data_IF_774049708248
#
_entry.id   IF_774049708248
#
_cell.length_a   1.000
_cell.length_b   1.000
_cell.length_c   1.000
_cell.angle_alpha   90.00
_cell.angle_beta   90.00
_cell.angle_gamma   90.00
#
_symmetry.space_group_name_H-M   'P 1'
#
loop_
_entity.id
_entity.type
_entity.pdbx_description
1 polymer ?
#
# COMPACT_ATOMS: atom_id res chain seq x y z
N UNK A 1 -12.78 -13.98 7.56
CA UNK A 1 -12.78 -14.36 5.49
C UNK A 1 -13.07 -13.56 5.72
N UNK A 2 -15.24 -12.75 5.41
CA UNK A 2 -15.13 -12.08 4.38
C UNK A 2 -15.07 -11.02 5.20
N UNK A 3 -14.48 -9.89 5.92
CA UNK A 3 -14.16 -8.56 6.68
C UNK A 3 -12.84 -8.33 5.90
N UNK A 4 -11.82 -9.63 5.47
CA UNK A 4 -10.54 -9.35 5.02
C UNK A 4 -10.55 -9.10 3.41
N UNK A 5 -11.73 -9.39 2.48
CA UNK A 5 -11.73 -9.11 1.24
C UNK A 5 -12.75 -7.82 1.10
N UNK A 6 -13.50 -7.31 1.92
CA UNK A 6 -14.10 -6.21 2.35
C UNK A 6 -12.71 -5.26 2.32
N UNK A 7 -12.21 -5.12 2.90
CA UNK A 7 -11.07 -4.30 3.31
C UNK A 7 -9.82 -4.33 2.23
N UNK A 8 -9.71 -5.42 1.42
CA UNK A 8 -8.81 -5.58 0.45
C UNK A 8 -9.53 -4.80 -1.08
N UNK A 9 -10.56 -5.21 -1.14
CA UNK A 9 -11.62 -4.13 -1.70
C UNK A 9 -11.86 -2.68 -1.75
N UNK A 10 -11.77 -2.73 -0.59
CA UNK A 10 -11.58 -0.83 -0.19
C UNK A 10 -10.22 -0.41 -0.15
N UNK A 11 -9.33 -0.93 -0.33
CA UNK A 11 -7.69 -0.56 -0.94
C UNK A 11 -8.27 -0.28 -2.27
N UNK A 12 -8.28 -1.38 -2.82
CA UNK A 12 -8.00 -1.33 -4.45
C UNK A 12 -9.38 -0.63 -5.14
N UNK A 13 -9.85 -0.30 -4.21
CA UNK A 13 -11.23 1.05 -5.27
C UNK A 13 -9.97 2.25 -5.35
N UNK A 14 -9.40 2.35 -5.06
CA UNK A 14 -8.76 3.94 -5.23
C UNK A 14 -8.06 3.61 -6.45
N UNK A 15 -7.51 5.37 -7.33
CA UNK A 15 -7.13 4.78 -8.69
C UNK A 15 -5.51 5.02 -8.59
N UNK A 16 -4.81 6.18 -7.52
CA UNK A 16 -3.67 5.83 -6.93
C UNK A 16 -3.26 5.41 -5.79
N UNK A 17 -2.10 4.83 -6.64
CA UNK A 17 -1.41 3.95 -5.28
C UNK A 17 0.35 4.57 -5.04
N UNK A 18 0.60 4.25 -3.65
CA UNK A 18 2.48 4.70 -3.26
C UNK A 18 2.97 3.36 -2.88
N UNK A 19 3.84 3.07 -3.48
CA UNK A 19 4.72 2.03 -2.70
C UNK A 19 5.88 2.22 -1.99
N UNK A 20 6.14 1.81 -0.40
CA UNK A 20 7.25 2.62 0.02
C UNK A 20 7.81 1.00 0.52
N UNK A 21 9.23 1.17 0.28
CA UNK A 21 10.10 -0.32 0.14
C UNK A 21 10.45 -0.88 -1.04
N UNK A 22 10.43 -0.33 -2.25
CA UNK A 22 10.94 -0.74 -3.61
C UNK A 22 12.23 0.11 -3.46
N UNK A 23 13.25 -0.82 -4.31
CA UNK A 23 14.47 -0.70 -4.41
C UNK A 23 14.78 -0.92 -5.82
N UNK A 24 16.32 -0.80 -6.26
CA UNK A 24 17.12 -1.23 -7.33
C UNK A 24 17.09 -2.61 -7.37
N UNK A 25 17.21 -2.78 -5.95
CA UNK A 25 16.84 -4.51 -6.35
C UNK A 25 15.59 -5.48 -6.54
N UNK A 26 15.72 -6.33 -7.58
CA UNK A 26 14.10 -6.78 -7.80
C UNK A 26 13.99 -7.84 -7.25
N UNK A 27 15.13 -9.29 -6.43
CA UNK A 27 14.50 -9.96 -5.80
C UNK A 27 13.77 -9.48 -4.39
N UNK A 28 13.43 -8.45 -4.04
CA UNK A 28 13.45 -7.64 -2.76
C UNK A 28 11.49 -7.68 -2.87
N UNK A 29 11.04 -8.15 -2.01
CA UNK A 29 9.57 -7.84 -1.57
C UNK A 29 8.62 -6.26 -2.61
N UNK A 30 9.57 -5.13 -1.85
CA UNK A 30 8.86 -4.03 -2.01
C UNK A 30 8.81 -3.84 -3.37
N UNK A 31 10.19 -4.25 -4.62
CA UNK A 31 10.17 -4.30 -5.77
C UNK A 31 9.15 -4.99 -6.57
N UNK A 32 8.59 -6.37 -6.19
CA UNK A 32 8.38 -7.05 -6.70
C UNK A 32 6.65 -6.83 -6.86
N UNK A 33 5.99 -5.70 -5.19
CA UNK A 33 5.01 -5.55 -5.13
C UNK A 33 4.71 -4.01 -6.12
N UNK A 34 5.92 -3.50 -6.51
CA UNK A 34 5.94 -2.58 -6.95
C UNK A 34 5.22 -2.79 -8.31
N UNK A 35 6.49 -3.50 -9.14
CA UNK A 35 6.16 -4.40 -10.72
C UNK A 35 4.74 -5.18 -11.00
N UNK A 36 3.99 -5.42 -9.42
CA UNK A 36 2.80 -6.06 -9.94
C UNK A 36 1.56 -4.55 -9.80
N UNK A 37 2.03 -3.44 -9.35
CA UNK A 37 1.53 -2.62 -9.68
C UNK A 37 1.17 -2.07 -11.51
N UNK A 38 2.62 -1.89 -11.69
CA UNK A 38 3.32 -1.72 -12.96
C UNK A 38 2.59 -2.52 -14.48
N UNK A 39 2.31 -3.99 -14.00
CA UNK A 39 1.77 -4.99 -14.81
C UNK A 39 0.50 -4.96 -14.93
N UNK A 40 -0.31 -4.11 -14.02
CA UNK A 40 -1.78 -4.39 -14.56
C UNK A 40 -1.99 -2.43 -14.73
N UNK A 41 -0.97 -1.49 -14.75
CA UNK A 41 -1.55 -0.07 -15.54
C UNK A 41 -1.59 0.45 -14.57
N UNK A 42 -1.54 -0.06 -12.96
CA UNK A 42 -1.99 0.80 -12.02
C UNK A 42 -1.37 2.22 -11.82
N UNK A 43 -2.10 3.53 -11.35
CA UNK A 43 -0.92 4.36 -11.54
C UNK A 43 -0.52 4.65 -10.30
N UNK A 44 0.58 4.22 -9.71
CA UNK A 44 2.03 3.71 -8.89
C UNK A 44 3.31 4.94 -8.77
N UNK A 45 3.00 5.42 -7.54
CA UNK A 45 4.45 6.25 -7.37
C UNK A 45 5.35 5.43 -6.34
N UNK A 46 6.22 4.72 -6.61
CA UNK A 46 7.22 4.77 -5.95
C UNK A 46 8.19 5.91 -5.00
N UNK A 47 7.92 5.76 -3.42
CA UNK A 47 8.14 6.52 -2.32
C UNK A 47 10.06 6.22 -2.04
N UNK A 48 10.89 6.80 -2.15
CA UNK A 48 12.06 6.43 -1.83
C UNK A 48 12.78 7.32 -1.59
N UNK A 49 13.88 7.53 -0.13
CA UNK A 49 14.67 8.87 0.51
C UNK A 49 15.42 9.31 -0.62
N UNK A 50 15.98 8.57 -1.63
CA UNK A 50 17.48 8.80 -2.23
C UNK A 50 17.34 8.18 -3.89
N UNK A 51 17.05 7.15 -4.23
CA UNK A 51 16.53 7.28 -5.48
C UNK A 51 15.93 7.75 -6.16
N UNK A 52 16.02 8.53 -7.09
CA UNK A 52 15.19 9.33 -8.09
C UNK A 52 14.16 8.70 -9.14
N UNK A 53 14.31 7.05 -9.42
CA UNK A 53 13.51 6.54 -10.31
C UNK A 53 13.98 4.99 -9.70
N UNK A 54 12.79 4.62 -9.85
CA UNK A 54 12.49 2.70 -9.17
C UNK A 54 11.50 2.11 -10.49
N UNK A 55 12.17 1.34 -11.29
CA UNK A 55 11.43 0.56 -12.21
C UNK A 55 10.72 1.19 -13.50
N UNK A 56 11.49 2.32 -14.04
CA UNK A 56 10.84 3.37 -14.57
C UNK A 56 10.44 4.46 -14.68
N UNK A 57 9.96 4.73 -13.18
CA UNK A 57 9.11 5.26 -12.62
C UNK A 57 9.69 6.61 -11.40
N UNK A 58 8.69 7.59 -11.70
CA UNK A 58 9.65 8.54 -10.93
C UNK A 58 9.59 8.53 -9.34
N UNK A 59 10.56 8.75 -8.39
CA UNK A 59 10.10 8.78 -6.92
C UNK A 59 9.64 9.87 -6.24
N UNK A 60 8.89 10.17 -5.36
CA UNK A 60 8.93 11.31 -4.25
C UNK A 60 9.88 10.65 -3.05
N UNK A 61 10.12 11.77 -2.52
CA UNK A 61 11.18 11.36 -1.22
C UNK A 61 10.58 11.05 -0.07
N UNK A 62 9.31 11.51 0.03
CA UNK A 62 8.22 10.87 1.17
C UNK A 62 6.85 11.43 0.76
N UNK A 63 5.80 10.52 1.76
CA UNK A 63 4.61 10.66 1.86
C UNK A 63 4.02 11.99 1.54
N UNK A 64 4.55 12.75 2.07
CA UNK A 64 4.23 14.30 2.14
C UNK A 64 4.55 15.31 0.73
N UNK A 65 5.35 14.53 0.21
CA UNK A 65 5.90 14.70 -1.21
C UNK A 65 4.84 14.56 -2.49
N UNK A 66 3.57 13.18 -2.06
CA UNK A 66 3.00 13.08 -3.16
C UNK A 66 1.80 13.95 -3.38
N UNK A 67 1.51 13.68 -4.88
CA UNK A 67 0.84 14.83 -5.23
C UNK A 67 -0.65 15.13 -5.01
N UNK A 68 -1.37 13.74 -4.51
CA UNK A 68 -2.18 14.10 -4.09
C UNK A 68 -2.57 13.02 -2.66
N UNK A 69 -1.94 13.10 -1.77
CA UNK A 69 -2.15 12.28 -0.66
C UNK A 69 -3.24 11.55 -0.01
N UNK A 70 -4.59 12.43 -0.01
CA UNK A 70 -5.88 12.33 0.70
C UNK A 70 -6.27 10.98 -0.83
N UNK A 71 -5.79 10.74 -2.14
CA UNK A 71 -6.59 10.05 -2.61
C UNK A 71 -5.34 8.90 -3.19
N UNK A 72 -4.20 8.85 -2.69
CA UNK A 72 -3.48 7.47 -3.01
C UNK A 72 -3.62 6.69 -1.41
N UNK A 73 -3.72 5.05 -1.98
CA UNK A 73 -3.73 4.31 -0.99
C UNK A 73 -2.30 3.91 -1.23
N UNK A 74 -1.87 3.33 -0.01
CA UNK A 74 -0.27 3.43 0.29
C UNK A 74 -0.11 2.21 0.57
N UNK A 75 1.07 1.39 -0.35
CA UNK A 75 1.57 0.29 0.45
C UNK A 75 3.18 0.24 0.67
N UNK A 76 3.23 -0.55 2.06
CA UNK A 76 4.26 -0.04 3.14
C UNK A 76 4.75 -2.07 3.38
N UNK A 77 5.95 -1.27 2.95
CA UNK A 77 6.97 -3.07 2.72
C UNK A 77 8.41 -3.09 3.10
N UNK A 78 8.29 -2.28 4.60
CA UNK A 78 9.37 -1.75 5.24
C UNK A 78 9.68 -2.51 7.01
N UNK A 79 10.94 -2.53 7.60
CA UNK A 79 11.06 -3.73 8.81
C UNK A 79 9.37 -2.26 9.78
N UNK A 80 9.39 -2.88 10.90
CA UNK A 80 8.56 -2.42 11.48
C UNK A 80 8.80 -1.63 12.29
N UNK A 81 9.86 -0.83 12.26
CA UNK A 81 10.79 0.07 13.11
C UNK A 81 10.75 1.35 12.17
N UNK A 82 10.36 1.16 10.75
CA UNK A 82 10.24 2.11 9.94
C UNK A 82 8.88 2.25 9.45
N UNK A 83 8.09 1.20 9.69
CA UNK A 83 6.69 1.01 9.20
C UNK A 83 5.51 2.11 10.27
N UNK A 84 5.75 2.25 11.54
CA UNK A 84 5.77 2.89 12.61
C UNK A 84 5.61 4.73 12.27
N UNK A 85 6.88 4.84 11.64
CA UNK A 85 6.86 6.20 11.13
C UNK A 85 6.45 6.45 10.17
N UNK A 86 5.81 5.90 8.97
CA UNK A 86 5.28 6.12 8.21
C UNK A 86 3.59 5.52 7.98
N UNK A 87 3.44 4.95 9.07
CA UNK A 87 1.80 5.09 9.79
C UNK A 87 1.28 6.57 10.14
N UNK A 88 2.62 7.03 11.01
CA UNK A 88 2.01 8.48 11.27
C UNK A 88 2.34 9.88 10.27
N UNK A 89 3.11 9.47 9.33
CA UNK A 89 3.26 10.08 8.20
C UNK A 89 1.70 9.95 7.17
N UNK A 90 1.57 8.96 7.49
CA UNK A 90 -0.08 8.94 6.45
C UNK A 90 -0.84 9.31 6.84
N UNK A 91 -1.06 8.63 8.53
CA UNK A 91 -2.27 9.62 9.39
C UNK A 91 -2.25 11.20 9.21
N UNK A 92 -1.18 11.31 9.43
CA UNK A 92 -1.42 13.35 9.09
C UNK A 92 -1.37 13.34 7.74
N UNK A 93 -1.23 12.89 6.65
CA UNK A 93 -1.01 13.31 5.18
C UNK A 93 -2.43 12.86 4.64
N UNK A 94 -3.28 12.12 5.84
CA UNK A 94 -5.05 11.81 5.61
C UNK A 94 -4.82 10.86 4.15
N UNK A 95 -4.14 9.95 4.11
CA UNK A 95 -3.88 9.15 3.62
C UNK A 95 -5.19 7.85 3.97
N UNK A 96 -5.84 8.22 3.01
CA UNK A 96 -7.33 6.90 3.04
C UNK A 96 -6.88 5.73 3.38
N UNK A 97 -6.15 5.27 2.94
CA UNK A 97 -6.31 3.21 2.64
C UNK A 97 -4.48 2.91 2.68
N UNK A 98 -4.10 2.16 3.44
CA UNK A 98 -3.31 1.39 4.10
C UNK A 98 -3.19 -0.18 3.77
N UNK A 99 -1.80 -0.63 3.12
CA UNK A 99 -1.53 -1.91 3.17
C UNK A 99 -0.10 -2.28 3.87
N UNK A 100 -0.12 -3.09 4.80
CA UNK A 100 1.47 -3.54 5.42
C UNK A 100 1.60 -4.64 5.01
N UNK A 101 2.62 -5.11 4.06
CA UNK A 101 2.76 -6.51 3.69
C UNK A 101 2.98 -7.41 5.02
N UNK A 102 2.65 -8.27 5.20
CA UNK A 102 2.58 -9.11 6.08
C UNK A 102 4.52 -9.29 6.16
N UNK A 103 4.37 -9.76 7.29
CA UNK A 103 5.81 -9.13 8.31
C UNK A 103 6.23 -7.94 8.26
N UNK A 104 6.04 -6.92 7.89
CA UNK A 104 6.68 -5.70 7.75
C UNK A 104 5.89 -4.75 8.94
N UNK A 105 5.04 -5.22 9.77
CA UNK A 105 3.92 -4.63 10.68
C UNK A 105 5.03 -5.85 11.85
N UNK A 106 5.29 -4.74 13.27
CA UNK A 106 5.40 -5.23 14.77
C UNK A 106 4.11 -5.14 15.23
N UNK A 107 4.77 -5.58 16.71
CA UNK A 107 3.80 -4.89 17.82
C UNK A 107 3.08 -3.77 18.45
N UNK A 108 4.38 -2.74 17.84
CA UNK A 108 4.32 -1.37 18.04
C UNK A 108 3.64 -0.43 16.97
N UNK A 109 3.72 -1.25 15.52
CA UNK A 109 2.37 -0.75 14.41
C UNK A 109 1.21 -0.99 14.70
N UNK A 110 0.42 -2.33 15.11
CA UNK A 110 -0.31 -2.60 15.83
C UNK A 110 -1.13 -1.82 16.78
N UNK A 111 -0.25 -1.93 17.70
CA UNK A 111 -0.77 -0.58 18.62
C UNK A 111 -1.16 0.74 18.56
N UNK A 112 -0.09 1.14 17.66
CA UNK A 112 -0.48 2.48 16.89
C UNK A 112 -1.64 2.36 15.79
N UNK A 113 -1.80 1.24 15.32
CA UNK A 113 -3.28 1.35 14.48
C UNK A 113 -4.20 1.58 14.89
N UNK A 114 -4.31 0.81 16.09
CA UNK A 114 -5.37 0.22 17.18
C UNK A 114 -5.70 1.86 18.03
N UNK A 115 -4.71 2.31 18.69
CA UNK A 115 -4.66 3.21 19.52
C UNK A 115 -5.51 4.69 18.74
N UNK A 116 -5.00 4.77 17.40
CA UNK A 116 -5.20 6.11 16.61
C UNK A 116 -6.51 5.47 15.38
N UNK A 117 -7.32 4.86 15.98
CA UNK A 117 -8.42 4.47 15.13
C UNK A 117 -8.46 3.82 13.90
N UNK A 118 -7.18 3.41 13.46
CA UNK A 118 -6.93 3.45 11.71
C UNK A 118 -7.28 2.04 11.83
N UNK A 119 -8.11 0.91 12.69
CA UNK A 119 -8.24 -0.01 12.11
C UNK A 119 -9.05 -0.30 10.98
N UNK A 120 -10.05 0.23 10.52
CA UNK A 120 -11.12 0.38 9.46
C UNK A 120 -9.91 0.37 7.95
N UNK A 121 -9.26 0.91 8.07
CA UNK A 121 -8.04 1.56 6.83
C UNK A 121 -7.25 0.94 6.46
N UNK A 122 -6.54 0.42 7.63
CA UNK A 122 -5.12 -0.44 7.25
C UNK A 122 -5.36 -1.83 7.36
N UNK A 123 -4.85 -2.47 6.62
CA UNK A 123 -4.49 -4.02 5.99
C UNK A 123 -2.95 -4.55 6.72
N UNK A 124 -3.12 -5.39 7.95
CA UNK A 124 -2.05 -5.82 8.52
C UNK A 124 -2.31 -6.83 8.98
N UNK A 125 -3.44 -7.61 9.02
CA UNK A 125 -3.45 -8.98 9.78
C UNK A 125 -3.44 -10.39 8.35
N UNK A 126 -2.46 -10.52 7.95
CA UNK A 126 -1.77 -11.06 6.88
C UNK A 126 -2.62 -11.17 5.25
N UNK A 127 -3.16 -10.64 4.82
CA UNK A 127 -3.83 -10.10 4.12
C UNK A 127 -2.59 -9.92 2.79
N UNK A 128 -2.38 -10.54 2.01
CA UNK A 128 -1.46 -10.11 0.58
C UNK A 128 -2.24 -9.54 -0.75
N UNK A 129 -2.20 -8.43 -0.84
CA UNK A 129 -2.51 -7.94 -2.07
C UNK A 129 -1.59 -8.71 -3.67
N UNK A 130 -0.51 -8.90 -3.29
CA UNK A 130 0.60 -9.35 -4.22
C UNK A 130 -0.08 -11.03 -4.42
N UNK A 131 -0.72 -11.39 -3.54
CA UNK A 131 -1.25 -13.27 -3.63
C UNK A 131 -2.40 -13.01 -4.07
N UNK A 132 -3.49 -12.07 -3.49
CA UNK A 132 -4.68 -12.36 -3.60
C UNK A 132 -5.48 -11.50 -4.26
N UNK A 133 -4.63 -10.40 -4.53
CA UNK A 133 -5.43 -8.91 -5.11
C UNK A 133 -5.74 -9.43 -6.60
N UNK A 134 -5.02 -10.08 -7.25
CA UNK A 134 -5.92 -10.75 -8.87
C UNK A 134 -7.75 -10.90 -8.69
N UNK A 135 -7.74 -11.61 -7.75
CA UNK A 135 -8.51 -12.55 -7.89
C UNK A 135 -9.98 -11.56 -7.13
N UNK A 136 -9.43 -10.66 -6.25
CA UNK A 136 -10.13 -9.09 -5.99
C UNK A 136 -10.63 -8.40 -7.13
N UNK A 137 -9.47 -8.32 -7.63
CA UNK A 137 -10.15 -7.31 -9.19
C UNK A 137 -10.88 -7.82 -9.92
N UNK A 138 -10.67 -8.89 -10.24
CA UNK A 138 -11.35 -9.89 -11.37
C UNK A 138 -12.83 -9.94 -10.92
N UNK A 139 -13.17 -10.31 -9.41
CA UNK A 139 -14.40 -9.98 -8.65
C UNK A 139 -15.12 -8.46 -8.99
N UNK A 140 -14.15 -7.44 -8.68
CA UNK A 140 -14.72 -6.03 -8.49
C UNK A 140 -15.14 -5.80 -10.10
N UNK A 141 -14.42 -6.41 -11.26
CA UNK A 141 -14.69 -6.09 -12.52
C UNK A 141 -16.00 -6.99 -13.48
N UNK A 142 -15.99 -7.72 -12.83
CA UNK A 142 -17.25 -9.07 -12.99
C UNK A 142 -18.38 -8.45 -12.41
N UNK A 143 -18.68 -7.61 -10.93
CA UNK A 143 -19.24 -7.13 -10.37
C UNK A 143 -19.89 -5.88 -11.08
N UNK A 144 -19.12 -5.15 -11.65
CA UNK A 144 -19.51 -3.86 -12.26
C UNK A 144 -19.95 -4.23 -13.64
N UNK A 145 -19.57 -5.44 -14.31
CA UNK A 145 -20.14 -6.11 -15.51
C UNK A 145 -21.38 -6.50 -15.57
N UNK A 146 -22.46 -6.94 -14.57
CA UNK A 146 -23.47 -7.16 -14.04
C UNK A 146 -24.38 -6.05 -13.58
N UNK A 147 -23.88 -4.56 -13.80
CA UNK A 147 -24.69 -3.79 -12.83
C UNK A 147 -25.29 -2.99 -14.79
#
# INVERSE_FOLDING_TARGET
MATSIKKQRFFLTHKKYAVVGASTDQSKWGTKILQWYIARNMDVTPVHPTNAELEGLKTTKSIDELPSPKETALSIITPGKITIRLLEQAKAQGVPAIWIQPGAADKDCVEYITNNGMTDRVLWQGECLWRDGDGVLGSMVQERALM
#
